data_IF_228407628735
#
_entry.id   IF_228407628735
#
_cell.length_a   1.000
_cell.length_b   1.000
_cell.length_c   1.000
_cell.angle_alpha   90.00
_cell.angle_beta   90.00
_cell.angle_gamma   90.00
#
_symmetry.space_group_name_H-M   'P 1'
#
loop_
_entity.id
_entity.type
_entity.pdbx_description
1 polymer ?
#
# COMPACT_ATOMS: atom_id res chain seq x y z
N UNK A 1 -13.27 -8.44 -7.92
CA UNK A 1 -12.60 -7.92 -8.31
C UNK A 1 -10.94 -7.80 -7.79
N UNK A 2 -9.82 -7.88 -9.00
CA UNK A 2 -8.33 -8.33 -8.09
C UNK A 2 -7.76 -6.50 -8.00
N UNK A 3 -7.11 -6.45 -7.35
CA UNK A 3 -6.26 -5.05 -7.35
C UNK A 3 -5.84 -5.08 -8.90
N UNK A 4 -5.13 -5.87 -9.36
CA UNK A 4 -3.78 -5.90 -10.48
C UNK A 4 -4.92 -5.49 -11.98
N UNK A 5 -5.97 -5.57 -11.89
CA UNK A 5 -7.37 -5.24 -12.94
C UNK A 5 -7.74 -3.76 -12.79
N UNK A 6 -6.88 -2.95 -11.58
CA UNK A 6 -6.85 -1.23 -11.51
C UNK A 6 -5.75 -0.72 -12.22
N UNK A 7 -5.37 -1.49 -12.74
CA UNK A 7 -3.46 -0.78 -13.16
C UNK A 7 -2.99 -1.47 -14.66
N UNK A 8 -2.53 -0.22 -15.35
CA UNK A 8 -2.33 -0.87 -16.87
C UNK A 8 -0.81 -1.16 -16.77
N UNK A 9 0.08 -2.26 -17.58
CA UNK A 9 1.47 -2.45 -17.95
C UNK A 9 2.14 -2.99 -16.31
N UNK A 10 0.96 -4.33 -16.21
CA UNK A 10 1.43 -4.93 -15.03
C UNK A 10 3.04 -5.38 -14.89
N UNK A 11 3.80 -4.99 -13.94
CA UNK A 11 5.17 -5.79 -13.72
C UNK A 11 5.49 -6.24 -12.63
N UNK A 12 5.05 -7.91 -12.53
CA UNK A 12 5.76 -8.51 -11.53
C UNK A 12 6.73 -8.18 -11.01
N UNK A 13 7.35 -7.82 -9.73
CA UNK A 13 8.36 -8.02 -9.02
C UNK A 13 9.39 -9.26 -9.28
N UNK A 14 10.45 -9.20 -9.42
CA UNK A 14 11.48 -10.47 -9.71
C UNK A 14 11.80 -11.14 -7.40
N UNK A 15 11.94 -12.65 -7.98
CA UNK A 15 12.19 -12.87 -6.13
C UNK A 15 13.28 -12.17 -5.42
N UNK A 16 14.40 -11.12 -6.41
CA UNK A 16 15.16 -10.72 -5.74
C UNK A 16 14.88 -9.35 -4.96
N UNK A 17 14.04 -8.05 -6.02
CA UNK A 17 13.19 -7.63 -5.68
C UNK A 17 12.21 -7.59 -4.47
N UNK A 18 11.26 -8.75 -5.00
CA UNK A 18 10.46 -9.14 -3.47
C UNK A 18 11.29 -9.10 -2.51
N UNK A 19 12.16 -9.84 -2.26
CA UNK A 19 13.02 -10.11 -0.67
C UNK A 19 14.00 -8.92 -0.94
N UNK A 20 14.13 -7.91 -1.26
CA UNK A 20 15.32 -6.84 -1.21
C UNK A 20 14.76 -5.36 -1.04
N UNK A 21 13.48 -5.21 -1.76
CA UNK A 21 13.11 -4.02 -2.19
C UNK A 21 11.50 -4.49 -1.63
N UNK A 22 10.97 -5.48 -1.27
CA UNK A 22 9.75 -5.51 -0.62
C UNK A 22 8.48 -5.04 -1.51
N UNK A 23 8.77 -4.76 -2.89
CA UNK A 23 7.36 -4.76 -3.39
C UNK A 23 7.15 -5.81 -4.12
N UNK A 24 5.75 -6.01 -5.10
CA UNK A 24 5.25 -6.92 -5.54
C UNK A 24 4.99 -6.85 -6.89
N UNK A 25 4.40 -5.87 -7.14
CA UNK A 25 3.91 -5.25 -8.55
C UNK A 25 4.03 -4.11 -9.03
N UNK A 26 4.68 -3.54 -10.60
CA UNK A 26 4.41 -2.46 -10.44
C UNK A 26 3.80 -2.05 -11.88
N UNK A 27 2.82 -0.74 -11.78
CA UNK A 27 2.20 -0.90 -12.44
C UNK A 27 1.68 0.66 -13.18
N UNK A 28 0.82 0.98 -13.62
CA UNK A 28 0.24 2.11 -13.66
C UNK A 28 -1.17 2.41 -13.36
N UNK A 29 -1.09 3.69 -12.08
CA UNK A 29 -2.70 3.87 -11.93
C UNK A 29 -2.70 5.36 -11.96
N UNK A 30 -4.33 5.95 -12.10
CA UNK A 30 -3.84 7.27 -12.24
C UNK A 30 -3.12 7.89 -13.27
N UNK A 31 -2.24 7.56 -14.37
CA UNK A 31 -1.82 7.88 -15.27
C UNK A 31 -0.18 8.17 -14.73
N UNK A 32 0.13 7.46 -13.45
CA UNK A 32 1.59 7.40 -13.21
C UNK A 32 2.14 6.18 -12.44
N UNK A 33 2.98 5.85 -12.62
CA UNK A 33 3.80 4.15 -12.90
C UNK A 33 4.10 3.89 -11.38
N UNK A 34 4.00 3.39 -10.66
CA UNK A 34 4.00 2.83 -9.12
C UNK A 34 4.28 1.33 -8.93
N UNK A 35 5.36 1.44 -7.67
CA UNK A 35 5.59 -0.05 -7.42
C UNK A 35 4.55 -0.41 -6.12
N UNK A 36 4.11 -1.47 -6.17
CA UNK A 36 3.31 -1.47 -5.10
C UNK A 36 3.23 -2.70 -3.87
N UNK A 37 3.44 -2.64 -2.80
CA UNK A 37 3.57 -3.67 -1.78
C UNK A 37 2.40 -4.09 -1.21
N UNK A 38 1.56 -5.56 -1.60
CA UNK A 38 0.11 -5.85 -1.82
C UNK A 38 0.43 -6.84 0.19
N UNK A 39 -0.23 -6.27 0.45
CA UNK A 39 -0.91 -6.62 2.15
C UNK A 39 -1.92 -6.65 2.54
N UNK A 40 -1.96 -8.47 2.66
CA UNK A 40 -3.46 -8.95 3.10
C UNK A 40 -3.80 -7.99 4.54
N UNK A 41 -5.04 -7.79 5.04
CA UNK A 41 -5.41 -6.88 6.02
C UNK A 41 -6.89 -7.54 6.74
N UNK A 42 -6.69 -7.93 7.38
CA UNK A 42 -7.61 -8.55 8.19
C UNK A 42 -8.45 -7.48 9.52
N UNK A 43 -9.70 -7.09 8.64
CA UNK A 43 -10.26 -5.89 10.02
C UNK A 43 -9.52 -4.51 9.75
N UNK A 44 -9.44 -3.65 10.65
CA UNK A 44 -8.42 -2.31 11.04
C UNK A 44 -7.79 -3.02 12.06
N UNK A 45 -6.67 -3.94 11.82
CA UNK A 45 -6.27 -4.54 12.42
C UNK A 45 -4.25 -3.47 12.69
N UNK A 46 -3.68 -3.54 13.40
CA UNK A 46 -2.43 -2.99 13.71
C UNK A 46 -1.42 -3.17 12.46
N UNK A 47 -0.65 -2.50 12.14
CA UNK A 47 0.82 -2.16 11.15
C UNK A 47 1.50 -2.96 12.35
N UNK A 48 2.63 -3.51 12.26
CA UNK A 48 4.03 -3.64 12.58
C UNK A 48 4.97 -3.55 11.62
N UNK A 49 4.96 -3.27 11.02
CA UNK A 49 6.28 -3.68 9.56
C UNK A 49 5.90 -2.00 8.42
N UNK A 50 6.36 -1.27 8.63
CA UNK A 50 6.51 -0.41 6.92
C UNK A 50 7.69 -0.28 6.42
N UNK A 51 8.39 -1.29 6.66
CA UNK A 51 9.80 -1.17 5.99
C UNK A 51 9.14 -1.71 3.92
N UNK A 52 10.07 -0.50 3.47
CA UNK A 52 9.52 -1.13 2.02
C UNK A 52 10.11 0.00 1.19
N UNK A 53 10.06 -0.44 -0.14
CA UNK A 53 10.96 0.73 -1.13
C UNK A 53 9.92 0.79 -1.90
N UNK A 54 8.26 -0.19 -1.97
CA UNK A 54 7.32 0.51 -3.03
C UNK A 54 7.19 1.87 -2.77
N UNK A 55 6.17 2.26 -3.74
CA UNK A 55 5.51 3.77 -4.03
C UNK A 55 4.51 3.82 -3.03
N UNK A 56 3.92 3.02 -3.06
CA UNK A 56 2.37 2.19 -2.65
C UNK A 56 2.70 1.08 -1.93
N UNK A 57 1.34 1.29 -0.37
CA UNK A 57 1.11 0.59 0.02
C UNK A 57 -0.49 -0.43 -0.11
N UNK A 58 -0.90 -1.02 -0.49
CA UNK A 58 -1.82 -1.70 -0.97
C UNK A 58 -3.01 -2.85 0.17
N UNK A 59 -3.88 -2.37 0.83
CA UNK A 59 -4.24 -3.15 1.93
C UNK A 59 -5.25 -4.06 1.21
N UNK A 60 -5.31 -5.17 1.44
CA UNK A 60 -5.96 -6.14 0.95
C UNK A 60 -7.41 -6.49 1.82
N UNK A 61 -8.56 -5.54 2.30
CA UNK A 61 -9.27 -6.25 2.80
C UNK A 61 -10.47 -6.85 2.70
N UNK A 62 -11.46 -7.28 3.17
CA UNK A 62 -12.74 -8.34 2.99
C UNK A 62 -13.17 -7.34 1.82
N UNK A 63 -13.79 -6.17 2.15
CA UNK A 63 -14.82 -5.33 0.80
C UNK A 63 -13.90 -4.64 0.31
N UNK A 64 -12.79 -4.08 0.29
CA UNK A 64 -12.44 -2.94 -0.05
C UNK A 64 -11.04 -3.15 -0.21
N UNK A 65 -10.18 -2.35 -1.13
CA UNK A 65 -8.43 -2.18 -1.18
C UNK A 65 -8.48 -0.70 -1.23
N UNK A 66 -7.46 -0.56 -0.05
CA UNK A 66 -7.44 0.59 0.44
C UNK A 66 -5.60 1.07 0.35
N UNK A 67 -5.39 2.28 -0.78
CA UNK A 67 -4.06 2.34 -1.16
C UNK A 67 -3.41 3.78 -0.16
N UNK A 68 -2.16 3.48 -0.25
CA UNK A 68 -1.59 4.68 0.97
C UNK A 68 -0.12 4.84 0.21
N UNK A 69 0.44 5.94 0.32
CA UNK A 69 1.50 6.36 0.01
C UNK A 69 2.81 6.44 1.00
N UNK A 70 3.19 5.87 0.31
CA UNK A 70 4.69 5.45 1.49
C UNK A 70 5.66 6.15 2.18
N UNK A 71 5.81 7.06 1.27
CA UNK A 71 6.23 8.46 1.37
C UNK A 71 5.58 9.08 2.70
N UNK A 72 4.42 9.51 2.36
CA UNK A 72 3.53 10.33 3.65
C UNK A 72 3.73 9.25 4.54
N UNK A 73 3.48 7.91 4.89
CA UNK A 73 3.40 6.86 5.62
C UNK A 73 4.39 7.24 6.47
N UNK A 74 5.68 7.20 5.56
CA UNK A 74 7.20 7.28 6.48
C UNK A 74 6.75 8.62 7.21
N UNK A 75 6.72 9.24 6.79
CA UNK A 75 6.52 11.08 7.76
C UNK A 75 5.89 10.67 8.77
N UNK A 76 4.53 10.52 8.40
CA UNK A 76 3.93 10.53 9.76
C UNK A 76 4.17 9.41 10.74
N UNK A 77 4.47 8.27 10.27
CA UNK A 77 5.63 7.58 11.83
C UNK A 77 6.94 8.47 12.18
N UNK A 78 7.48 8.96 11.17
CA UNK A 78 8.20 10.06 11.98
C UNK A 78 7.76 10.94 12.77
N UNK A 79 7.26 12.06 12.05
CA UNK A 79 7.00 12.71 12.99
C UNK A 79 5.75 12.62 14.51
N UNK A 80 4.92 11.45 14.45
CA UNK A 80 4.30 11.60 15.71
C UNK A 80 5.32 10.21 16.56
N UNK A 81 6.73 9.92 15.99
CA UNK A 81 7.00 8.79 16.61
C UNK A 81 6.75 7.59 16.51
N UNK A 82 5.67 7.05 15.92
CA UNK A 82 4.74 5.70 15.66
C UNK A 82 5.34 4.85 15.04
N UNK A 83 5.47 3.41 15.43
CA UNK A 83 5.98 2.49 14.99
C UNK A 83 4.64 0.82 15.05
N UNK A 84 3.33 1.65 15.11
CA UNK A 84 2.45 0.67 14.92
C UNK A 84 0.98 1.85 15.09
N UNK A 85 0.63 1.47 14.43
CA UNK A 85 -1.19 2.30 13.44
C UNK A 85 -1.88 1.71 12.96
N UNK A 86 -3.22 1.93 13.31
CA UNK A 86 -4.09 1.71 12.39
C UNK A 86 -4.67 1.98 11.46
N UNK A 87 -5.29 1.17 10.85
CA UNK A 87 -5.68 1.69 9.25
C UNK A 87 -6.56 2.84 8.86
N UNK A 88 -7.60 3.00 10.12
CA UNK A 88 -8.51 3.94 9.97
C UNK A 88 -7.43 5.32 10.57
N UNK A 89 -6.70 5.32 11.29
CA UNK A 89 -5.84 6.52 11.56
C UNK A 89 -5.23 6.67 10.41
N UNK A 90 -4.66 5.83 9.18
CA UNK A 90 -4.17 6.36 8.34
C UNK A 90 -5.39 6.90 7.28
N UNK A 91 -6.09 6.50 7.39
CA UNK A 91 -7.07 7.30 6.30
C UNK A 91 -7.51 8.73 6.76
N UNK A 92 -7.42 8.57 7.71
CA UNK A 92 -7.48 10.15 8.21
C UNK A 92 -6.47 11.39 8.82
N UNK A 93 -5.37 10.93 8.34
CA UNK A 93 -4.13 11.70 8.48
C UNK A 93 -3.46 11.75 7.32
N UNK A 94 -3.42 10.72 6.11
CA UNK A 94 -2.70 10.86 5.44
C UNK A 94 -3.29 11.88 4.04
N UNK A 95 -3.12 12.61 3.32
CA UNK A 95 -3.53 13.25 2.28
C UNK A 95 -3.44 12.46 1.06
N UNK A 96 -2.78 11.67 0.78
CA UNK A 96 -2.71 10.77 -0.44
C UNK A 96 -3.32 9.30 0.10
N UNK A 97 -4.58 8.95 -0.29
CA UNK A 97 -5.03 7.35 -0.02
C UNK A 97 -6.34 7.40 -0.63
N UNK A 98 -6.56 6.33 -0.91
CA UNK A 98 -7.50 5.56 -2.27
C UNK A 98 -8.12 4.58 -1.67
N UNK A 99 -9.57 4.32 -1.74
CA UNK A 99 -10.38 3.37 -1.24
C UNK A 99 -11.06 2.88 -2.30
N UNK A 100 -11.24 1.24 -2.88
CA UNK A 100 -11.62 1.07 -3.84
C UNK A 100 -12.72 -0.21 -2.98
N UNK A 101 -13.65 0.29 -3.30
CA UNK A 101 -14.86 -1.00 -3.06
C UNK A 101 -14.68 -2.37 -4.14
N UNK A 102 -14.81 -3.50 -3.45
CA UNK A 102 -15.06 -4.83 -4.56
C UNK A 102 -16.13 -4.81 -4.83
N UNK A 103 -16.40 -5.41 -5.74
CA UNK A 103 -17.85 -5.66 -6.35
C UNK A 103 -18.18 -7.40 -5.96
#
# INVERSE_FOLDING_TARGET
MKFLNLLSNVKHATQNQKRNELWDVEGILHNQTFKFDLRPLHNNAKQGSFITKADKIVYDMKNEYVVVDVEELHNYLKHDNKKIVYLNELLKNLDWNIVVQKE
#
